data_IF_077034431306
#
_entry.id   IF_077034431306
#
_cell.length_a   1.000
_cell.length_b   1.000
_cell.length_c   1.000
_cell.angle_alpha   90.00
_cell.angle_beta   90.00
_cell.angle_gamma   90.00
#
_symmetry.space_group_name_H-M   'P 1'
#
loop_
_entity.id
_entity.type
_entity.pdbx_description
1 polymer ?
#
# COMPACT_ATOMS: atom_id res chain seq x y z
N UNK A 1 -17.40 -0.06 20.86
CA UNK A 1 -17.37 0.53 19.88
C UNK A 1 -16.20 0.33 18.48
N UNK A 2 -14.86 0.36 19.03
CA UNK A 2 -13.87 0.27 18.39
C UNK A 2 -13.91 -0.94 17.33
N UNK A 3 -14.47 -2.35 17.42
CA UNK A 3 -14.38 -3.35 16.37
C UNK A 3 -14.71 -3.07 15.66
N UNK A 4 -15.69 -1.96 15.12
CA UNK A 4 -16.16 -1.54 13.68
C UNK A 4 -15.39 -0.36 13.00
N UNK A 5 -14.63 0.36 13.40
CA UNK A 5 -13.84 1.39 13.23
C UNK A 5 -12.69 0.63 12.63
N UNK A 6 -11.88 -0.40 13.17
CA UNK A 6 -10.71 -1.38 12.50
C UNK A 6 -11.30 -2.02 11.62
N UNK A 7 -12.26 -2.57 11.21
CA UNK A 7 -12.37 -3.05 9.64
C UNK A 7 -12.83 -2.30 8.92
N UNK A 8 -13.95 -0.91 9.08
CA UNK A 8 -13.49 -0.18 8.00
C UNK A 8 -12.28 0.36 7.82
N UNK A 9 -11.35 -0.01 8.59
CA UNK A 9 -9.77 0.67 8.18
C UNK A 9 -8.93 -0.03 7.05
N UNK A 10 -9.65 -1.08 7.05
CA UNK A 10 -9.00 -2.70 6.66
C UNK A 10 -9.62 -2.64 5.20
N UNK A 11 -10.77 -2.35 4.66
CA UNK A 11 -11.66 -2.15 3.66
C UNK A 11 -11.26 -1.11 3.02
N UNK A 12 -11.09 0.19 3.71
CA UNK A 12 -10.35 1.29 3.17
C UNK A 12 -8.99 1.22 2.96
N UNK A 13 -8.03 0.74 3.05
CA UNK A 13 -6.67 0.32 3.39
C UNK A 13 -6.23 -0.21 1.78
N UNK A 14 -7.13 -1.50 1.51
CA UNK A 14 -6.90 -2.24 0.53
C UNK A 14 -7.69 -1.43 -0.56
N UNK A 15 -8.51 -0.88 -0.60
CA UNK A 15 -8.80 0.37 -1.85
C UNK A 15 -7.59 1.22 -2.01
N UNK A 16 -7.13 1.91 -0.64
CA UNK A 16 -6.10 3.07 -0.70
C UNK A 16 -4.87 2.29 -2.04
N UNK A 17 -4.48 0.69 -1.60
CA UNK A 17 -3.40 -0.09 -1.78
C UNK A 17 -3.82 -0.69 -3.94
N UNK A 18 -4.90 -0.76 -3.71
CA UNK A 18 -5.46 -1.16 -5.29
C UNK A 18 -5.02 0.30 -6.43
N UNK A 19 -6.08 1.49 -5.75
CA UNK A 19 -5.54 2.58 -6.63
C UNK A 19 -4.41 3.38 -7.12
N UNK A 20 -3.22 2.88 -5.61
CA UNK A 20 -1.96 3.28 -5.75
C UNK A 20 -1.16 2.16 -6.27
N UNK A 21 -1.77 0.83 -6.32
CA UNK A 21 -1.43 -0.38 -8.01
C UNK A 21 -1.79 0.41 -9.24
N UNK A 22 -3.19 0.71 -9.38
CA UNK A 22 -3.39 1.21 -10.54
C UNK A 22 -2.51 2.56 -11.12
N UNK A 23 -2.47 3.31 -10.40
CA UNK A 23 -1.77 5.01 -10.36
C UNK A 23 0.09 4.62 -10.91
N UNK A 24 0.44 3.32 -10.19
CA UNK A 24 1.82 3.21 -10.47
C UNK A 24 1.76 2.41 -11.69
N UNK A 25 1.33 1.68 -12.25
CA UNK A 25 0.75 0.75 -13.75
C UNK A 25 0.73 2.02 -14.33
N UNK A 26 -0.20 2.81 -14.12
CA UNK A 26 -0.16 3.79 -15.40
C UNK A 26 1.13 4.43 -15.16
N UNK A 27 2.22 4.87 -14.39
CA UNK A 27 3.62 5.30 -14.93
C UNK A 27 4.34 4.28 -15.00
N UNK A 28 3.90 2.99 -15.45
CA UNK A 28 4.82 1.58 -16.04
C UNK A 28 5.72 1.28 -15.23
N UNK A 29 5.58 1.36 -13.41
CA UNK A 29 5.75 0.94 -12.55
C UNK A 29 5.04 -0.07 -11.62
N UNK A 30 5.86 -1.43 -11.98
CA UNK A 30 5.16 -2.62 -10.94
C UNK A 30 6.13 -2.99 -9.50
N UNK A 31 5.10 -3.05 -8.97
CA UNK A 31 5.60 -3.48 -7.43
C UNK A 31 4.94 -4.56 -6.95
N UNK A 32 5.44 -6.40 -7.14
CA UNK A 32 4.87 -6.99 -6.95
C UNK A 32 4.68 -7.36 -5.45
N UNK A 33 5.23 -6.86 -4.27
CA UNK A 33 5.40 -6.46 -3.39
C UNK A 33 4.40 -6.08 -2.90
N UNK A 34 3.82 -4.74 -3.10
CA UNK A 34 2.62 -3.46 -2.48
C UNK A 34 1.90 -4.47 -1.92
N UNK A 35 1.51 -4.00 -0.65
CA UNK A 35 0.54 -4.72 -0.01
C UNK A 35 0.52 -3.56 1.44
N UNK A 36 -0.85 -4.44 1.98
CA UNK A 36 -1.04 -4.10 3.42
C UNK A 36 0.23 -4.92 4.56
N UNK A 37 1.02 -4.26 5.62
CA UNK A 37 1.57 -4.92 6.24
C UNK A 37 0.65 -5.85 7.30
N UNK A 38 1.21 -7.33 6.96
CA UNK A 38 0.16 -7.94 7.91
C UNK A 38 0.60 -8.11 9.28
N UNK A 39 1.52 -7.05 9.91
CA UNK A 39 1.70 -6.92 11.23
C UNK A 39 1.15 -5.94 11.64
N UNK A 40 0.99 -4.89 11.18
CA UNK A 40 -0.19 -3.87 11.46
C UNK A 40 -1.23 -4.59 11.49
N UNK A 41 -1.96 -5.18 10.69
CA UNK A 41 -3.14 -5.95 10.67
C UNK A 41 -3.61 -6.69 11.57
N UNK A 42 -2.42 -7.67 12.16
CA UNK A 42 -2.56 -8.26 13.54
C UNK A 42 -2.99 -8.02 15.19
N UNK A 43 -2.55 -6.37 14.87
CA UNK A 43 -2.47 -6.11 16.34
C UNK A 43 -4.02 -6.26 16.57
N UNK A 44 -4.36 -5.98 17.83
CA UNK A 44 -5.31 -6.07 18.63
C UNK A 44 -6.31 -4.70 18.58
N UNK A 45 -6.02 -3.34 18.49
CA UNK A 45 -6.47 -2.29 17.03
C UNK A 45 -5.88 -2.17 16.31
N UNK A 46 -6.33 -2.92 15.23
CA UNK A 46 -5.45 -2.57 13.29
C UNK A 46 -5.47 -1.41 12.93
N UNK A 47 -4.17 -1.42 12.56
CA UNK A 47 -3.81 0.27 12.36
C UNK A 47 -2.80 -0.10 10.83
N UNK A 48 -3.31 -0.64 9.89
CA UNK A 48 -3.23 -0.81 8.38
C UNK A 48 -2.08 0.45 7.79
N UNK A 49 -0.84 -0.29 7.81
CA UNK A 49 0.44 0.13 7.44
C UNK A 49 0.48 -0.12 5.14
N UNK A 50 0.66 0.88 4.53
CA UNK A 50 0.91 0.13 3.00
C UNK A 50 2.40 -0.32 2.93
N UNK A 51 2.95 -1.82 2.95
CA UNK A 51 4.17 -1.91 2.68
C UNK A 51 4.49 -2.22 1.03
N UNK A 52 5.47 -1.48 0.74
CA UNK A 52 6.11 -0.82 -0.62
C UNK A 52 7.02 -2.24 -1.36
N UNK A 53 7.56 -2.77 -0.04
CA UNK A 53 8.66 -3.92 -0.12
C UNK A 53 10.02 -3.04 -1.27
N UNK A 54 10.65 -4.00 -1.28
CA UNK A 54 12.09 -3.76 -1.90
C UNK A 54 11.93 -3.40 -3.64
N UNK A 55 12.52 -2.37 -4.33
CA UNK A 55 12.44 -1.70 -5.99
C UNK A 55 13.85 -1.74 -5.94
N UNK A 56 13.90 -1.90 -7.73
CA UNK A 56 15.18 -1.69 -8.22
C UNK A 56 15.83 0.03 -8.27
N UNK A 57 16.93 0.01 -8.08
CA UNK A 57 17.49 1.28 -8.30
C UNK A 57 16.79 2.01 -9.65
N UNK A 58 16.58 1.38 -10.87
CA UNK A 58 15.57 2.07 -11.89
C UNK A 58 14.13 1.88 -11.60
N UNK A 59 13.43 1.16 -10.76
CA UNK A 59 12.30 1.11 -10.34
C UNK A 59 12.11 2.23 -10.07
N UNK A 60 12.89 2.70 -8.65
CA UNK A 60 13.39 3.65 -7.64
C UNK A 60 13.35 5.03 -8.16
N UNK A 61 13.89 5.41 -9.49
CA UNK A 61 14.33 6.53 -10.45
C UNK A 61 13.11 6.61 -10.57
N UNK A 62 12.38 5.74 -11.88
CA UNK A 62 10.65 5.66 -11.99
C UNK A 62 9.88 6.68 -11.52
N UNK A 63 9.71 5.85 -10.20
CA UNK A 63 8.80 6.10 -8.80
C UNK A 63 9.01 8.09 -8.39
N UNK A 64 10.48 7.72 -8.44
CA UNK A 64 11.26 9.68 -7.93
C UNK A 64 10.69 10.42 -9.02
N UNK A 65 10.90 9.96 -10.67
CA UNK A 65 9.85 11.00 -11.29
C UNK A 65 8.90 11.55 -12.10
N UNK A 66 7.66 10.10 -11.48
CA UNK A 66 6.64 9.76 -11.65
C UNK A 66 5.53 11.00 -9.91
N UNK A 67 6.54 11.03 -9.11
CA UNK A 67 6.50 11.77 -8.03
C UNK A 67 7.11 13.64 -8.03
N UNK A 68 7.13 13.85 -8.72
CA UNK A 68 7.79 15.38 -9.43
C UNK A 68 6.78 15.96 -10.22
#
# INVERSE_FOLDING_TARGET
MEARHSALCVEGAEDTVKELRAALAEAGIVLPSLGLDPVSLAREAPCPLVELGRCSVETARRLAAALR
#
